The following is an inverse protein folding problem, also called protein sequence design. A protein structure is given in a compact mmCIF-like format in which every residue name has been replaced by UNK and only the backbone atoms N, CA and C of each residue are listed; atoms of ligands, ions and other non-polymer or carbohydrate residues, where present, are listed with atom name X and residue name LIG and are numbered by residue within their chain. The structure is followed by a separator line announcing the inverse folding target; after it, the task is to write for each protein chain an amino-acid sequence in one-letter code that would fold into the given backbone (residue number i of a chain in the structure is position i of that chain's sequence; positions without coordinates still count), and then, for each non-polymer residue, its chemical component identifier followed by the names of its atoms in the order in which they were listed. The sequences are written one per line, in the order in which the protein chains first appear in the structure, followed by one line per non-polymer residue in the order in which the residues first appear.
data_IF_916901642907
#
_entry.id   IF_916901642907
#
_cell.length_a   1.000
_cell.length_b   1.000
_cell.length_c   1.000
_cell.angle_alpha   90.00
_cell.angle_beta   90.00
_cell.angle_gamma   90.00
#
_symmetry.space_group_name_H-M   'P 1'
#
loop_
_entity.id
_entity.type
_entity.pdbx_description
1 polymer ?
2 non-polymer ?
3 non-polymer ?
4 non-polymer ?
5 water ?
#
# COMPACT_ATOMS: atom_id res chain seq x y z
N UNK A 1 11.69 -21.87 6.57
CA UNK A 1 11.43 -22.46 7.91
C UNK A 1 11.05 -21.38 8.91
N UNK A 2 9.97 -21.64 9.66
CA UNK A 2 9.49 -20.69 10.66
C UNK A 2 9.49 -21.33 12.05
N UNK A 3 10.14 -20.66 12.99
CA UNK A 3 10.21 -21.16 14.36
C UNK A 3 8.86 -20.97 15.04
N UNK A 4 8.65 -21.69 16.15
CA UNK A 4 7.40 -21.61 16.88
C UNK A 4 7.25 -20.30 17.65
N UNK A 5 6.00 -19.86 17.79
CA UNK A 5 5.71 -18.64 18.52
C UNK A 5 5.85 -18.96 20.01
N UNK A 6 6.14 -17.95 20.84
CA UNK A 6 6.29 -18.18 22.27
C UNK A 6 4.89 -18.16 22.90
N UNK A 7 4.80 -18.51 24.18
CA UNK A 7 3.53 -18.47 24.87
C UNK A 7 3.06 -17.01 24.83
N UNK A 8 1.78 -16.81 24.55
CA UNK A 8 1.20 -15.47 24.49
C UNK A 8 -0.17 -15.48 25.14
N UNK A 9 -0.49 -14.42 25.88
CA UNK A 9 -1.78 -14.30 26.54
C UNK A 9 -2.57 -13.18 25.88
N UNK A 10 -3.71 -13.54 25.28
CA UNK A 10 -4.56 -12.56 24.62
C UNK A 10 -5.98 -13.11 24.57
N UNK A 11 -6.96 -12.23 24.31
CA UNK A 11 -8.37 -12.62 24.24
C UNK A 11 -8.62 -13.73 23.22
N UNK A 12 -9.38 -14.73 23.63
CA UNK A 12 -9.69 -15.84 22.74
C UNK A 12 -10.59 -15.37 21.61
N UNK A 13 -10.25 -15.74 20.36
CA UNK A 13 -11.11 -15.30 19.26
C UNK A 13 -12.44 -16.04 19.42
N UNK A 14 -13.55 -15.35 19.11
CA UNK A 14 -14.87 -15.95 19.25
C UNK A 14 -15.48 -16.33 17.91
N UNK A 15 -15.56 -17.62 17.66
CA UNK A 15 -16.10 -18.15 16.41
C UNK A 15 -17.50 -17.65 16.06
N UNK A 16 -18.36 -17.48 17.06
CA UNK A 16 -19.72 -17.04 16.82
C UNK A 16 -19.93 -15.55 17.00
N UNK A 17 -18.84 -14.80 16.96
CA UNK A 17 -18.89 -13.35 17.09
C UNK A 17 -17.98 -12.74 16.03
N UNK A 18 -18.57 -12.19 14.95
CA UNK A 18 -17.79 -11.59 13.88
C UNK A 18 -16.95 -10.39 14.34
N UNK A 19 -15.86 -10.14 13.62
CA UNK A 19 -14.96 -9.03 13.92
C UNK A 19 -15.74 -7.73 13.79
N UNK A 20 -16.25 -7.52 12.57
CA UNK A 20 -17.00 -6.34 12.23
C UNK A 20 -18.28 -6.81 11.55
N UNK A 21 -19.38 -6.09 11.79
CA UNK A 21 -20.65 -6.44 11.18
C UNK A 21 -21.05 -5.30 10.25
N UNK A 22 -20.16 -4.32 10.13
CA UNK A 22 -20.42 -3.16 9.30
C UNK A 22 -19.61 -3.14 8.00
N UNK A 23 -18.63 -4.04 7.90
CA UNK A 23 -17.80 -4.10 6.70
C UNK A 23 -17.40 -5.51 6.30
N UNK A 24 -17.02 -5.65 5.03
CA UNK A 24 -16.55 -6.91 4.48
C UNK A 24 -15.10 -7.06 4.91
N UNK A 25 -14.76 -8.17 5.57
CA UNK A 25 -13.39 -8.37 6.05
C UNK A 25 -12.61 -9.42 5.27
N UNK A 26 -13.23 -10.00 4.25
CA UNK A 26 -12.56 -11.01 3.42
C UNK A 26 -13.13 -10.94 2.00
N UNK A 27 -12.26 -11.01 1.00
CA UNK A 27 -12.70 -10.94 -0.39
C UNK A 27 -13.22 -12.30 -0.87
N UNK A 28 -13.90 -12.33 -2.03
CA UNK A 28 -14.42 -13.59 -2.56
C UNK A 28 -13.32 -14.61 -2.90
N UNK A 29 -12.07 -14.14 -2.97
CA UNK A 29 -10.97 -15.07 -3.25
C UNK A 29 -10.18 -15.32 -1.98
N UNK A 30 -10.84 -15.10 -0.85
CA UNK A 30 -10.31 -15.34 0.49
C UNK A 30 -9.08 -14.55 0.91
N UNK A 31 -9.02 -13.29 0.50
CA UNK A 31 -7.92 -12.41 0.88
C UNK A 31 -8.50 -11.51 1.97
N UNK A 32 -7.77 -11.36 3.09
CA UNK A 32 -8.30 -10.49 4.15
C UNK A 32 -8.35 -9.03 3.70
N UNK A 33 -9.36 -8.30 4.17
CA UNK A 33 -9.47 -6.88 3.90
C UNK A 33 -9.15 -6.32 5.28
N UNK A 34 -8.05 -5.58 5.36
CA UNK A 34 -7.55 -5.07 6.62
C UNK A 34 -8.22 -3.84 7.22
N UNK A 35 -8.96 -4.06 8.31
CA UNK A 35 -9.66 -3.02 9.05
C UNK A 35 -9.25 -3.12 10.53
N UNK A 36 -9.33 -2.02 11.25
CA UNK A 36 -9.01 -2.04 12.67
C UNK A 36 -10.01 -2.98 13.34
N UNK A 37 -9.51 -3.87 14.20
CA UNK A 37 -10.38 -4.81 14.88
C UNK A 37 -10.29 -6.23 14.33
N UNK A 38 -9.72 -6.37 13.13
CA UNK A 38 -9.59 -7.69 12.51
C UNK A 38 -8.30 -8.41 12.85
N UNK A 39 -7.31 -7.68 13.37
CA UNK A 39 -6.04 -8.29 13.68
C UNK A 39 -5.48 -8.00 15.07
N UNK A 40 -4.70 -8.95 15.58
CA UNK A 40 -4.03 -8.80 16.86
C UNK A 40 -2.60 -8.52 16.41
N UNK A 41 -2.17 -7.27 16.56
CA UNK A 41 -0.84 -6.87 16.13
C UNK A 41 0.29 -7.55 16.89
N UNK A 42 0.02 -8.02 18.11
CA UNK A 42 1.06 -8.70 18.88
C UNK A 42 1.42 -10.03 18.25
N UNK A 43 0.40 -10.77 17.80
CA UNK A 43 0.66 -12.05 17.16
C UNK A 43 1.40 -11.80 15.84
N UNK A 44 0.91 -10.86 15.04
CA UNK A 44 1.57 -10.56 13.77
C UNK A 44 3.00 -10.04 13.95
N UNK A 45 3.23 -9.16 14.92
CA UNK A 45 4.58 -8.65 15.16
C UNK A 45 5.52 -9.82 15.45
N UNK A 46 5.07 -10.77 16.27
CA UNK A 46 5.87 -11.94 16.60
C UNK A 46 6.21 -12.73 15.34
N UNK A 47 5.19 -13.02 14.54
CA UNK A 47 5.40 -13.79 13.32
C UNK A 47 6.44 -13.17 12.39
N UNK A 48 6.30 -11.87 12.12
CA UNK A 48 7.24 -11.23 11.22
C UNK A 48 8.62 -10.94 11.80
N UNK A 49 8.69 -10.71 13.11
CA UNK A 49 9.99 -10.46 13.74
C UNK A 49 10.80 -11.75 13.77
N UNK A 50 10.12 -12.88 13.99
CA UNK A 50 10.81 -14.17 14.03
C UNK A 50 11.45 -14.48 12.69
N UNK A 51 10.98 -13.81 11.64
CA UNK A 51 11.51 -14.01 10.30
C UNK A 51 12.49 -12.90 9.94
N UNK A 52 12.75 -12.01 10.91
CA UNK A 52 13.65 -10.87 10.72
C UNK A 52 13.30 -10.14 9.43
N UNK A 53 12.01 -9.83 9.30
CA UNK A 53 11.48 -9.15 8.13
C UNK A 53 12.01 -7.75 7.92
N UNK A 54 12.38 -7.45 6.68
CA UNK A 54 12.85 -6.12 6.31
C UNK A 54 11.88 -5.55 5.29
N UNK A 55 11.36 -4.37 5.57
CA UNK A 55 10.41 -3.72 4.67
C UNK A 55 11.03 -2.52 4.00
N UNK A 56 10.93 -2.48 2.67
CA UNK A 56 11.45 -1.35 1.93
C UNK A 56 10.28 -0.44 1.63
N UNK A 57 10.46 0.86 1.85
CA UNK A 57 9.43 1.84 1.57
C UNK A 57 9.99 2.77 0.50
N UNK A 58 9.37 2.74 -0.68
CA UNK A 58 9.84 3.57 -1.79
C UNK A 58 8.94 4.77 -2.04
N UNK A 59 9.56 5.91 -2.30
CA UNK A 59 8.82 7.13 -2.59
C UNK A 59 9.58 7.95 -3.62
N UNK A 60 8.83 8.62 -4.49
CA UNK A 60 9.44 9.46 -5.51
C UNK A 60 9.17 10.90 -5.13
N UNK A 61 10.22 11.69 -5.06
CA UNK A 61 10.09 13.10 -4.70
C UNK A 61 10.82 13.94 -5.73
N UNK A 62 10.07 14.42 -6.72
CA UNK A 62 10.63 15.24 -7.79
C UNK A 62 10.15 16.67 -7.72
N UNK A 63 11.00 17.60 -8.15
CA UNK A 63 10.67 19.01 -8.16
C UNK A 63 10.15 19.51 -6.80
N UNK A 64 9.00 20.18 -6.84
CA UNK A 64 8.40 20.75 -5.62
C UNK A 64 8.07 19.72 -4.54
N UNK A 65 7.88 18.47 -4.93
CA UNK A 65 7.52 17.44 -3.97
C UNK A 65 8.58 17.09 -2.92
N UNK A 66 9.82 17.52 -3.13
CA UNK A 66 10.86 17.23 -2.14
C UNK A 66 10.51 17.91 -0.83
N UNK A 67 9.65 18.92 -0.89
CA UNK A 67 9.23 19.65 0.30
C UNK A 67 8.38 18.81 1.26
N UNK A 68 7.84 17.70 0.77
CA UNK A 68 6.99 16.84 1.60
C UNK A 68 7.77 15.74 2.33
N UNK A 69 9.04 15.57 1.99
CA UNK A 69 9.85 14.53 2.60
C UNK A 69 10.02 14.57 4.12
N UNK A 70 10.25 15.76 4.67
CA UNK A 70 10.45 15.86 6.11
C UNK A 70 9.28 15.32 6.92
N UNK A 71 8.07 15.80 6.64
CA UNK A 71 6.89 15.33 7.37
C UNK A 71 6.64 13.86 7.10
N UNK A 72 6.80 13.45 5.85
CA UNK A 72 6.59 12.06 5.47
C UNK A 72 7.49 11.13 6.29
N UNK A 73 8.79 11.40 6.27
CA UNK A 73 9.74 10.57 6.98
C UNK A 73 9.61 10.63 8.50
N UNK A 74 9.40 11.83 9.05
CA UNK A 74 9.26 11.97 10.49
C UNK A 74 8.06 11.18 11.01
N UNK A 75 6.94 11.24 10.30
CA UNK A 75 5.76 10.51 10.74
C UNK A 75 5.91 9.02 10.47
N UNK A 76 6.66 8.66 9.42
CA UNK A 76 6.87 7.25 9.14
C UNK A 76 7.65 6.66 10.32
N UNK A 77 8.57 7.46 10.87
CA UNK A 77 9.37 7.01 12.00
C UNK A 77 8.51 6.73 13.22
N UNK A 78 7.40 7.45 13.36
CA UNK A 78 6.52 7.26 14.50
C UNK A 78 5.46 6.17 14.32
N UNK A 79 5.09 5.91 13.07
CA UNK A 79 4.02 4.95 12.80
C UNK A 79 4.23 3.79 11.84
N UNK A 80 5.28 3.84 11.03
CA UNK A 80 5.50 2.80 10.03
C UNK A 80 6.43 1.67 10.41
N UNK A 81 5.87 0.47 10.55
CA UNK A 81 6.65 -0.72 10.88
C UNK A 81 7.59 -0.54 12.07
N UNK A 82 7.17 0.20 13.08
CA UNK A 82 8.03 0.40 14.25
C UNK A 82 8.35 -0.94 14.89
N UNK A 83 9.65 -1.17 15.15
CA UNK A 83 10.08 -2.42 15.75
C UNK A 83 10.68 -3.37 14.73
N UNK A 84 10.41 -3.10 13.45
CA UNK A 84 10.92 -3.92 12.37
C UNK A 84 12.00 -3.22 11.57
N UNK A 85 12.73 -3.98 10.76
CA UNK A 85 13.78 -3.41 9.93
C UNK A 85 13.13 -2.69 8.76
N UNK A 86 13.46 -1.41 8.59
CA UNK A 86 12.91 -0.61 7.50
C UNK A 86 14.01 0.05 6.69
N UNK A 87 13.86 0.01 5.36
CA UNK A 87 14.82 0.64 4.48
C UNK A 87 14.05 1.57 3.57
N UNK A 88 14.26 2.87 3.74
CA UNK A 88 13.59 3.86 2.91
C UNK A 88 14.39 4.08 1.64
N UNK A 89 13.69 4.18 0.52
CA UNK A 89 14.36 4.44 -0.76
C UNK A 89 13.70 5.69 -1.32
N UNK A 90 14.46 6.79 -1.31
CA UNK A 90 13.96 8.06 -1.82
C UNK A 90 14.54 8.35 -3.20
N UNK A 91 13.67 8.30 -4.20
CA UNK A 91 14.06 8.58 -5.59
C UNK A 91 13.78 10.06 -5.82
N UNK A 92 14.83 10.82 -6.12
CA UNK A 92 14.66 12.25 -6.31
C UNK A 92 15.63 12.86 -7.32
N UNK A 93 15.26 14.02 -7.84
CA UNK A 93 16.09 14.74 -8.79
C UNK A 93 16.93 15.77 -8.03
N UNK A 94 16.74 15.83 -6.72
CA UNK A 94 17.45 16.78 -5.87
C UNK A 94 17.99 16.09 -4.61
N UNK A 95 19.02 15.23 -4.78
CA UNK A 95 19.62 14.50 -3.65
C UNK A 95 20.00 15.40 -2.46
N UNK A 96 20.55 16.56 -2.77
CA UNK A 96 20.96 17.48 -1.72
C UNK A 96 19.78 18.10 -0.99
N UNK A 97 18.60 18.05 -1.59
CA UNK A 97 17.41 18.63 -0.97
C UNK A 97 16.73 17.71 0.04
N UNK A 98 17.13 16.44 0.08
CA UNK A 98 16.51 15.51 1.02
C UNK A 98 16.87 15.93 2.45
N UNK A 99 15.85 16.10 3.31
CA UNK A 99 16.08 16.50 4.70
C UNK A 99 16.78 15.44 5.53
N UNK A 100 17.57 15.89 6.50
CA UNK A 100 18.29 14.99 7.39
C UNK A 100 17.34 14.62 8.53
N UNK A 101 16.63 13.51 8.36
CA UNK A 101 15.68 13.05 9.37
C UNK A 101 16.32 12.01 10.28
N UNK A 102 16.08 12.15 11.58
CA UNK A 102 16.62 11.24 12.56
C UNK A 102 15.84 9.93 12.55
N UNK A 103 16.54 8.82 12.35
CA UNK A 103 15.90 7.52 12.29
C UNK A 103 16.15 6.65 13.51
N UNK A 104 15.16 5.81 13.83
CA UNK A 104 15.31 4.91 14.95
C UNK A 104 16.28 3.80 14.58
N UNK A 105 16.70 3.01 15.57
CA UNK A 105 17.64 1.94 15.29
C UNK A 105 17.05 0.89 14.34
N UNK A 106 17.90 0.31 13.50
CA UNK A 106 17.44 -0.70 12.56
C UNK A 106 16.73 -0.16 11.34
N UNK A 107 16.79 1.16 11.16
CA UNK A 107 16.15 1.79 10.04
C UNK A 107 17.19 2.55 9.23
N UNK A 108 17.07 2.47 7.91
CA UNK A 108 18.03 3.08 7.00
C UNK A 108 17.35 3.85 5.88
N UNK A 109 18.04 4.85 5.35
CA UNK A 109 17.50 5.64 4.25
C UNK A 109 18.53 5.75 3.15
N UNK A 110 18.11 5.47 1.92
CA UNK A 110 19.00 5.57 0.77
C UNK A 110 18.42 6.57 -0.23
N UNK A 111 19.27 7.46 -0.73
CA UNK A 111 18.83 8.44 -1.70
C UNK A 111 19.31 8.00 -3.07
N UNK A 112 18.37 7.83 -4.00
CA UNK A 112 18.69 7.42 -5.36
C UNK A 112 18.33 8.55 -6.31
N UNK A 113 19.33 9.07 -7.01
CA UNK A 113 19.08 10.17 -7.94
C UNK A 113 18.51 9.66 -9.25
N UNK A 114 17.54 10.40 -9.78
CA UNK A 114 16.91 10.03 -11.04
C UNK A 114 16.97 11.20 -12.01
N UNK A 136 15.19 -3.08 -8.87
CA UNK A 136 16.35 -3.79 -9.47
C UNK A 136 16.74 -5.01 -8.65
N UNK A 137 17.95 -5.49 -8.85
CA UNK A 137 18.45 -6.65 -8.11
C UNK A 137 18.70 -6.25 -6.67
N UNK A 138 18.98 -4.97 -6.48
CA UNK A 138 19.23 -4.41 -5.16
C UNK A 138 18.10 -4.79 -4.21
N UNK A 139 16.87 -4.50 -4.63
CA UNK A 139 15.69 -4.80 -3.82
C UNK A 139 15.58 -6.26 -3.40
N UNK A 140 15.80 -7.18 -4.35
CA UNK A 140 15.72 -8.60 -4.07
C UNK A 140 16.68 -9.04 -2.97
N UNK A 141 17.83 -8.36 -2.88
CA UNK A 141 18.83 -8.71 -1.89
C UNK A 141 18.79 -7.85 -0.62
N UNK A 142 18.04 -6.75 -0.66
CA UNK A 142 18.00 -5.87 0.51
C UNK A 142 16.74 -5.90 1.36
N UNK A 143 15.60 -6.20 0.77
CA UNK A 143 14.37 -6.23 1.54
C UNK A 143 13.50 -7.44 1.18
N UNK A 144 12.54 -7.74 2.06
CA UNK A 144 11.64 -8.87 1.83
C UNK A 144 10.35 -8.40 1.18
N UNK A 145 9.91 -7.21 1.57
CA UNK A 145 8.68 -6.62 1.04
C UNK A 145 8.95 -5.20 0.57
N UNK A 146 8.20 -4.77 -0.44
CA UNK A 146 8.30 -3.42 -0.95
C UNK A 146 6.95 -2.75 -0.83
N UNK A 147 6.95 -1.53 -0.30
CA UNK A 147 5.73 -0.75 -0.14
C UNK A 147 5.94 0.53 -0.93
N UNK A 148 5.04 0.79 -1.86
CA UNK A 148 5.15 1.96 -2.74
C UNK A 148 4.06 2.96 -2.44
N UNK A 149 4.46 4.17 -2.01
CA UNK A 149 3.50 5.21 -1.68
C UNK A 149 3.90 6.59 -2.21
N UNK A 150 2.95 7.52 -2.16
CA UNK A 150 3.20 8.89 -2.60
C UNK A 150 3.82 9.65 -1.42
N UNK A 151 4.62 10.66 -1.73
CA UNK A 151 5.31 11.44 -0.70
C UNK A 151 4.50 12.57 -0.05
N UNK A 152 3.50 13.08 -0.76
CA UNK A 152 2.69 14.16 -0.20
C UNK A 152 1.61 13.58 0.70
N UNK A 153 2.08 12.92 1.75
CA UNK A 153 1.24 12.23 2.72
C UNK A 153 1.92 12.29 4.08
N UNK A 154 1.20 11.86 5.11
CA UNK A 154 1.76 11.80 6.44
C UNK A 154 1.10 10.65 7.19
N UNK A 155 1.87 9.98 8.04
CA UNK A 155 1.31 8.89 8.82
C UNK A 155 0.71 9.52 10.07
N UNK A 156 -0.47 9.07 10.46
CA UNK A 156 -1.15 9.61 11.64
C UNK A 156 -1.44 8.50 12.65
N UNK A 157 -1.29 7.25 12.24
CA UNK A 157 -1.53 6.14 13.13
C UNK A 157 -0.81 4.91 12.60
N UNK A 158 -0.86 3.84 13.38
CA UNK A 158 -0.20 2.58 13.04
C UNK A 158 -0.39 2.03 11.62
N UNK A 159 0.73 1.75 10.96
CA UNK A 159 0.74 1.11 9.65
C UNK A 159 1.85 0.08 9.88
N UNK A 160 1.47 -1.16 10.10
CA UNK A 160 2.44 -2.19 10.39
C UNK A 160 2.40 -3.45 9.55
N UNK A 161 2.96 -4.52 10.10
CA UNK A 161 3.06 -5.80 9.38
C UNK A 161 1.74 -6.43 9.00
N UNK A 162 0.64 -5.92 9.52
CA UNK A 162 -0.66 -6.47 9.15
C UNK A 162 -0.90 -6.29 7.64
N UNK A 163 -0.16 -5.39 7.01
CA UNK A 163 -0.35 -5.18 5.56
C UNK A 163 0.50 -6.10 4.69
N UNK A 164 1.53 -6.69 5.27
CA UNK A 164 2.44 -7.54 4.51
C UNK A 164 1.85 -8.86 4.01
N UNK A 165 2.10 -9.13 2.74
CA UNK A 165 1.55 -10.29 2.06
C UNK A 165 2.20 -10.29 0.67
N UNK A 166 2.05 -11.39 -0.11
CA UNK A 166 2.69 -11.36 -1.44
C UNK A 166 2.30 -10.16 -2.32
N UNK A 167 1.04 -9.77 -2.31
CA UNK A 167 0.59 -8.66 -3.13
C UNK A 167 -0.63 -7.97 -2.54
N UNK A 168 -0.54 -6.67 -2.32
CA UNK A 168 -1.69 -5.95 -1.77
C UNK A 168 -2.00 -4.66 -2.50
N UNK A 169 -3.28 -4.29 -2.46
CA UNK A 169 -3.77 -3.06 -3.04
C UNK A 169 -4.56 -2.37 -1.94
N UNK A 170 -4.87 -1.09 -2.13
CA UNK A 170 -5.61 -0.32 -1.12
C UNK A 170 -6.89 0.26 -1.72
N UNK A 171 -7.99 0.18 -0.98
CA UNK A 171 -9.25 0.72 -1.47
C UNK A 171 -9.21 2.25 -1.54
N UNK A 172 -9.51 2.78 -2.72
CA UNK A 172 -9.53 4.23 -2.93
C UNK A 172 -10.59 4.81 -2.00
N UNK A 173 -10.23 5.83 -1.21
CA UNK A 173 -11.19 6.45 -0.28
C UNK A 173 -12.45 7.07 -0.87
N UNK A 174 -12.41 7.40 -2.15
CA UNK A 174 -13.58 8.01 -2.80
C UNK A 174 -14.51 7.01 -3.47
N UNK A 175 -14.12 5.73 -3.51
CA UNK A 175 -14.96 4.73 -4.17
C UNK A 175 -15.22 3.44 -3.41
N UNK A 176 -14.82 3.37 -2.14
CA UNK A 176 -15.03 2.12 -1.41
C UNK A 176 -16.49 1.70 -1.26
N UNK A 177 -17.41 2.66 -1.36
CA UNK A 177 -18.82 2.33 -1.26
C UNK A 177 -19.56 2.44 -2.58
N UNK A 178 -18.81 2.60 -3.67
CA UNK A 178 -19.41 2.75 -4.99
C UNK A 178 -19.59 1.43 -5.74
N UNK A 179 -20.53 1.42 -6.69
CA UNK A 179 -20.79 0.24 -7.51
C UNK A 179 -19.73 0.23 -8.61
N UNK A 180 -19.40 -0.95 -9.12
CA UNK A 180 -18.38 -1.06 -10.16
C UNK A 180 -18.61 -0.17 -11.38
N UNK A 181 -19.88 0.08 -11.70
CA UNK A 181 -20.20 0.93 -12.85
C UNK A 181 -19.69 2.34 -12.66
N UNK A 182 -19.61 2.78 -11.40
CA UNK A 182 -19.15 4.13 -11.09
C UNK A 182 -17.63 4.24 -11.00
N UNK A 183 -16.95 3.10 -10.92
CA UNK A 183 -15.49 3.09 -10.84
C UNK A 183 -14.91 3.80 -12.06
N UNK A 184 -13.91 4.65 -11.83
CA UNK A 184 -13.29 5.37 -12.94
C UNK A 184 -12.19 4.59 -13.64
N UNK A 185 -12.50 3.34 -13.98
CA UNK A 185 -11.56 2.47 -14.69
C UNK A 185 -11.43 3.04 -16.10
N UNK A 186 -10.42 2.57 -16.84
CA UNK A 186 -10.26 3.01 -18.23
C UNK A 186 -11.36 2.23 -18.94
N UNK A 187 -12.24 2.95 -19.66
CA UNK A 187 -13.36 2.31 -20.34
C UNK A 187 -13.23 2.11 -21.85
N UNK A 188 -12.14 2.60 -22.43
CA UNK A 188 -11.93 2.45 -23.88
C UNK A 188 -11.22 1.14 -24.18
N UNK A 189 -11.85 0.28 -25.01
CA UNK A 189 -11.29 -1.02 -25.40
C UNK A 189 -9.92 -0.93 -26.07
N UNK A 190 -9.60 0.24 -26.59
CA UNK A 190 -8.32 0.45 -27.27
C UNK A 190 -7.13 0.46 -26.30
N UNK A 191 -7.41 0.60 -25.01
CA UNK A 191 -6.37 0.65 -24.00
C UNK A 191 -6.15 -0.69 -23.30
N UNK A 192 -4.90 -0.98 -22.97
CA UNK A 192 -4.55 -2.22 -22.30
C UNK A 192 -5.12 -2.25 -20.88
N UNK A 193 -5.48 -1.07 -20.35
CA UNK A 193 -6.03 -0.97 -19.00
C UNK A 193 -7.56 -1.08 -19.01
N UNK A 194 -8.13 -1.33 -20.18
CA UNK A 194 -9.57 -1.44 -20.32
C UNK A 194 -10.26 -2.45 -19.42
N UNK A 195 -11.35 -2.02 -18.79
CA UNK A 195 -12.16 -2.88 -17.92
C UNK A 195 -13.61 -2.50 -18.20
N UNK A 196 -14.41 -3.45 -18.71
CA UNK A 196 -15.83 -3.19 -19.00
C UNK A 196 -16.69 -3.00 -17.75
N UNK A 197 -17.87 -2.41 -17.94
CA UNK A 197 -18.79 -2.13 -16.84
C UNK A 197 -19.24 -3.32 -16.01
N UNK A 198 -19.16 -4.54 -16.56
CA UNK A 198 -19.59 -5.71 -15.80
C UNK A 198 -18.45 -6.47 -15.14
N UNK A 199 -17.28 -5.82 -15.06
CA UNK A 199 -16.11 -6.41 -14.42
C UNK A 199 -15.55 -5.46 -13.36
N UNK A 200 -14.79 -6.03 -12.42
CA UNK A 200 -14.18 -5.22 -11.38
C UNK A 200 -14.60 -5.61 -9.97
N UNK A 201 -13.62 -5.72 -9.07
CA UNK A 201 -13.91 -6.05 -7.69
C UNK A 201 -13.95 -4.77 -6.87
N UNK A 202 -12.86 -4.02 -6.93
CA UNK A 202 -12.74 -2.77 -6.20
C UNK A 202 -11.98 -1.75 -7.03
N UNK A 203 -11.98 -0.51 -6.57
CA UNK A 203 -11.19 0.52 -7.24
C UNK A 203 -10.02 0.79 -6.30
N UNK A 204 -8.82 0.36 -6.71
CA UNK A 204 -7.64 0.55 -5.88
C UNK A 204 -6.98 1.88 -6.20
N UNK A 205 -6.42 2.54 -5.19
CA UNK A 205 -5.75 3.81 -5.43
C UNK A 205 -4.28 3.54 -5.70
N UNK A 206 -3.73 4.21 -6.71
CA UNK A 206 -2.34 4.00 -7.05
C UNK A 206 -1.33 4.51 -6.04
N UNK A 207 -1.79 5.26 -5.05
CA UNK A 207 -0.90 5.85 -4.05
C UNK A 207 -0.40 4.93 -2.93
N UNK A 208 -0.85 3.68 -2.91
CA UNK A 208 -0.41 2.77 -1.84
C UNK A 208 -0.63 1.31 -2.24
N UNK A 209 0.46 0.65 -2.64
CA UNK A 209 0.40 -0.77 -2.99
C UNK A 209 1.74 -1.39 -2.65
N UNK A 210 1.81 -2.71 -2.69
CA UNK A 210 3.07 -3.38 -2.36
C UNK A 210 2.93 -4.88 -2.32
N UNK A 211 3.91 -5.52 -1.68
CA UNK A 211 3.92 -6.97 -1.60
C UNK A 211 5.36 -7.45 -1.54
N UNK A 212 5.60 -8.71 -1.89
CA UNK A 212 6.97 -9.22 -1.90
C UNK A 212 7.69 -8.49 -3.02
N UNK A 213 9.02 -8.44 -2.96
CA UNK A 213 9.76 -7.76 -4.01
C UNK A 213 9.44 -8.37 -5.36
N UNK A 214 9.37 -9.70 -5.41
CA UNK A 214 9.07 -10.41 -6.65
C UNK A 214 7.71 -10.01 -7.24
N UNK A 215 6.68 -9.97 -6.41
CA UNK A 215 5.35 -9.61 -6.90
C UNK A 215 5.24 -8.15 -7.30
N UNK A 216 5.89 -7.26 -6.55
CA UNK A 216 5.85 -5.85 -6.88
C UNK A 216 6.56 -5.61 -8.21
N UNK A 217 7.67 -6.29 -8.43
CA UNK A 217 8.40 -6.12 -9.68
C UNK A 217 7.61 -6.70 -10.86
N UNK A 218 6.88 -7.79 -10.62
CA UNK A 218 6.06 -8.38 -11.67
C UNK A 218 4.97 -7.38 -12.07
N UNK A 219 4.38 -6.73 -11.08
CA UNK A 219 3.33 -5.75 -11.32
C UNK A 219 3.88 -4.54 -12.09
N UNK A 220 4.99 -3.99 -11.61
CA UNK A 220 5.56 -2.82 -12.27
C UNK A 220 6.00 -3.14 -13.70
N UNK A 221 6.51 -4.35 -13.91
CA UNK A 221 6.95 -4.77 -15.24
C UNK A 221 5.73 -4.87 -16.16
N UNK A 222 4.66 -5.47 -15.66
CA UNK A 222 3.45 -5.65 -16.44
C UNK A 222 2.84 -4.31 -16.84
N UNK A 223 2.77 -3.38 -15.88
CA UNK A 223 2.21 -2.06 -16.16
C UNK A 223 3.07 -1.26 -17.11
N UNK A 224 4.39 -1.35 -16.95
CA UNK A 224 5.31 -0.62 -17.80
C UNK A 224 5.11 -1.04 -19.25
N UNK A 225 5.03 -2.35 -19.48
CA UNK A 225 4.84 -2.87 -20.84
C UNK A 225 3.47 -2.49 -21.40
N UNK A 226 2.45 -2.53 -20.57
CA UNK A 226 1.09 -2.17 -21.01
C UNK A 226 1.04 -0.70 -21.41
N UNK A 227 1.72 0.14 -20.66
CA UNK A 227 1.73 1.57 -20.96
C UNK A 227 2.46 1.85 -22.27
N UNK A 228 3.51 1.09 -22.55
CA UNK A 228 4.26 1.27 -23.80
C UNK A 228 3.37 0.90 -24.98
N UNK A 229 2.57 -0.16 -24.81
CA UNK A 229 1.67 -0.59 -25.86
C UNK A 229 0.64 0.50 -26.12
N UNK A 230 0.13 1.10 -25.05
CA UNK A 230 -0.85 2.18 -25.17
C UNK A 230 -0.23 3.38 -25.88
N UNK A 231 0.98 3.73 -25.48
CA UNK A 231 1.69 4.87 -26.07
C UNK A 231 1.82 4.67 -27.58
N UNK A 232 2.20 3.47 -27.99
CA UNK A 232 2.36 3.15 -29.40
C UNK A 232 1.03 3.21 -30.13
N UNK A 233 -0.06 2.94 -29.41
CA UNK A 233 -1.39 2.97 -30.00
C UNK A 233 -2.03 4.36 -29.90
N UNK A 234 -1.23 5.32 -29.44
CA UNK A 234 -1.71 6.70 -29.32
C UNK A 234 -2.81 6.91 -28.29
N UNK A 235 -2.77 6.18 -27.20
CA UNK A 235 -3.79 6.33 -26.17
C UNK A 235 -3.15 6.38 -24.77
N UNK A 236 -3.76 7.14 -23.88
CA UNK A 236 -3.27 7.29 -22.51
C UNK A 236 -4.43 7.02 -21.55
N UNK A 237 -4.26 6.02 -20.67
CA UNK A 237 -5.29 5.66 -19.71
C UNK A 237 -5.78 6.87 -18.93
N UNK A 238 -7.10 6.93 -18.74
CA UNK A 238 -7.75 8.03 -18.02
C UNK A 238 -7.04 8.43 -16.73
N UNK A 239 -6.67 7.45 -15.91
CA UNK A 239 -5.96 7.77 -14.67
C UNK A 239 -4.55 7.20 -14.63
N UNK A 240 -3.93 7.16 -15.80
CA UNK A 240 -2.56 6.73 -15.97
C UNK A 240 -2.17 5.45 -15.25
N UNK A 241 -1.11 5.51 -14.43
CA UNK A 241 -0.62 4.35 -13.70
C UNK A 241 -1.70 3.65 -12.88
N UNK A 242 -2.59 4.44 -12.27
CA UNK A 242 -3.65 3.90 -11.45
C UNK A 242 -4.61 3.02 -12.26
N UNK A 243 -4.86 3.41 -13.51
CA UNK A 243 -5.75 2.65 -14.36
C UNK A 243 -5.13 1.29 -14.64
N UNK A 244 -3.83 1.27 -14.89
CA UNK A 244 -3.13 0.02 -15.16
C UNK A 244 -3.03 -0.83 -13.90
N UNK A 245 -2.82 -0.19 -12.76
CA UNK A 245 -2.75 -0.91 -11.49
C UNK A 245 -4.06 -1.67 -11.28
N UNK A 246 -5.18 -1.00 -11.56
CA UNK A 246 -6.48 -1.63 -11.39
C UNK A 246 -6.70 -2.79 -12.32
N UNK A 247 -6.23 -2.68 -13.56
CA UNK A 247 -6.36 -3.77 -14.51
C UNK A 247 -5.52 -4.97 -14.02
N UNK A 248 -4.32 -4.69 -13.50
CA UNK A 248 -3.46 -5.76 -13.03
C UNK A 248 -4.07 -6.50 -11.85
N UNK A 249 -4.57 -5.75 -10.86
CA UNK A 249 -5.16 -6.36 -9.68
C UNK A 249 -6.49 -7.05 -9.95
N UNK A 250 -7.09 -6.74 -11.10
CA UNK A 250 -8.33 -7.40 -11.47
C UNK A 250 -7.97 -8.80 -11.96
N UNK A 251 -6.90 -8.88 -12.76
CA UNK A 251 -6.44 -10.14 -13.33
C UNK A 251 -5.51 -10.96 -12.43
N UNK A 252 -4.90 -10.32 -11.44
CA UNK A 252 -4.02 -10.99 -10.47
C UNK A 252 -4.53 -10.50 -9.12
N UNK A 253 -5.44 -11.25 -8.52
CA UNK A 253 -6.06 -10.87 -7.26
C UNK A 253 -5.05 -10.66 -6.13
N UNK A 254 -5.17 -9.53 -5.42
CA UNK A 254 -4.23 -9.28 -4.32
C UNK A 254 -4.51 -10.25 -3.17
N UNK A 255 -3.46 -10.60 -2.43
CA UNK A 255 -3.58 -11.55 -1.32
C UNK A 255 -4.06 -10.89 -0.02
N UNK A 256 -4.11 -9.55 -0.04
CA UNK A 256 -4.63 -8.74 1.05
C UNK A 256 -5.08 -7.44 0.41
N UNK A 257 -6.14 -6.83 0.96
CA UNK A 257 -6.64 -5.55 0.47
C UNK A 257 -6.70 -4.65 1.69
N UNK A 258 -6.13 -3.46 1.60
CA UNK A 258 -6.15 -2.54 2.73
C UNK A 258 -7.38 -1.65 2.66
N UNK A 259 -8.01 -1.43 3.81
CA UNK A 259 -9.20 -0.57 3.88
C UNK A 259 -8.78 0.88 3.73
N UNK A 260 -9.75 1.79 3.57
CA UNK A 260 -9.45 3.23 3.42
C UNK A 260 -8.74 3.84 4.63
N UNK A 261 -8.66 3.09 5.73
CA UNK A 261 -7.96 3.59 6.91
C UNK A 261 -6.53 3.89 6.48
N UNK A 262 -6.06 3.14 5.49
CA UNK A 262 -4.69 3.26 5.00
C UNK A 262 -4.42 4.30 3.92
N UNK A 263 -5.46 4.96 3.43
CA UNK A 263 -5.27 6.00 2.42
C UNK A 263 -6.50 6.90 2.51
N UNK A 264 -6.40 7.94 3.32
CA UNK A 264 -7.53 8.84 3.55
C UNK A 264 -7.21 10.31 3.32
N UNK A 265 -8.25 11.12 3.24
CA UNK A 265 -8.14 12.57 3.06
C UNK A 265 -9.23 13.12 3.95
N UNK A 266 -8.87 13.52 5.17
CA UNK A 266 -9.83 14.02 6.13
C UNK A 266 -10.49 15.34 5.74
N UNK A 267 -9.74 16.23 5.10
CA UNK A 267 -10.34 17.50 4.71
C UNK A 267 -11.37 17.31 3.61
N UNK A 268 -11.12 16.34 2.73
CA UNK A 268 -12.03 16.06 1.63
C UNK A 268 -13.17 15.11 1.99
N UNK A 269 -12.88 14.14 2.86
CA UNK A 269 -13.88 13.13 3.22
C UNK A 269 -14.28 13.02 4.69
N UNK A 270 -13.71 13.85 5.55
CA UNK A 270 -14.07 13.81 6.96
C UNK A 270 -13.58 12.57 7.71
N UNK A 271 -14.36 12.14 8.69
CA UNK A 271 -14.03 10.97 9.49
C UNK A 271 -15.29 10.14 9.76
N UNK A 272 -15.68 9.29 8.78
CA UNK A 272 -16.86 8.44 8.89
C UNK A 272 -16.73 7.38 9.99
N UNK A 273 -17.87 6.98 10.55
CA UNK A 273 -17.89 5.99 11.62
C UNK A 273 -17.20 4.67 11.26
N UNK A 274 -17.29 4.29 9.99
CA UNK A 274 -16.69 3.04 9.54
C UNK A 274 -15.17 3.02 9.70
N UNK A 275 -14.57 4.18 9.88
CA UNK A 275 -13.11 4.26 10.06
C UNK A 275 -12.76 4.49 11.52
N UNK A 276 -12.26 3.45 12.19
CA UNK A 276 -11.89 3.57 13.59
C UNK A 276 -10.55 4.28 13.74
N UNK A 277 -9.76 4.27 12.67
CA UNK A 277 -8.46 4.92 12.66
C UNK A 277 -8.18 5.53 11.29
N UNK A 278 -7.44 6.64 11.28
CA UNK A 278 -7.03 7.31 10.05
C UNK A 278 -5.51 7.16 10.16
N UNK A 279 -4.95 6.20 9.41
CA UNK A 279 -3.54 5.88 9.48
C UNK A 279 -2.54 6.60 8.58
N UNK A 280 -2.92 6.82 7.33
CA UNK A 280 -2.03 7.44 6.34
C UNK A 280 -2.92 8.40 5.55
N UNK A 281 -2.62 9.69 5.62
CA UNK A 281 -3.46 10.69 4.98
C UNK A 281 -2.79 11.70 4.06
N UNK A 282 -3.59 12.34 3.23
CA UNK A 282 -3.08 13.34 2.31
C UNK A 282 -2.73 14.60 3.08
N UNK A 283 -1.75 15.35 2.59
CA UNK A 283 -1.34 16.59 3.24
C UNK A 283 -2.00 17.74 2.49
N UNK A 284 -2.73 18.59 3.20
CA UNK A 284 -3.40 19.74 2.58
C UNK A 284 -2.44 20.74 1.94
X LIG B 1 -9.39 11.37 -7.25
X LIG B 1 -7.89 11.33 -7.00
X LIG B 1 -7.14 11.06 -8.30
X LIG B 1 -7.68 9.80 -8.98
X LIG B 1 -9.20 9.93 -9.15
X LIG B 1 -9.77 8.67 -9.79
X LIG B 1 -10.09 11.55 -6.02
X LIG B 1 -7.47 12.58 -6.45
X LIG B 1 -5.74 10.90 -8.04
X LIG B 1 -7.39 8.67 -8.15
X LIG B 1 -9.81 10.14 -7.86
X LIG B 1 -11.17 8.82 -9.98
X LIG C 1 0.83 -0.30 -12.15
X LIG D 1 7.92 0.54 -5.54
X LIG E 1 -0.64 -3.47 -15.31
X LIG F 1 -12.42 -9.07 15.39
X LIG G 1 7.30 4.13 -5.40
X LIG H 1 3.79 1.96 -15.16
X LIG I 1 6.26 1.54 -7.26
#
# INVERSE_FOLDING_TARGET
FMVSLPRMVYPQPKVLTPCRKDVLVVTPWLAPIVWEGTFNIDILNEQFRLQNTTIGLTVFAIKKYVAFLKLFLETAEKHFMVGHRVHYYVFTDQPAAVPRVTLGTGRQLSVLEVGAYKRWQDVSMRRMEMISDFCERRFLSEVDYLVCVDVDMEFRDHVGVEILTPLFGTLHPSFYGSSREAFTYERRPQSQAYIPKDEGDFYYMGAFFGGSVQEVQRLTRACHQAMMVDQANGIEAVWHDESHLNKYLLRHKPTKVLSPEYLWDQQLLGWPAVLRKLRFTAVPKNHQAVRNP
GAL C1 C2 C3 C4 C5 C6 O1 O2 O3 O4 O5 O6
HG HG
HG HG
HG HG
HG HG
HG HG
HG HG
CL CL
#
